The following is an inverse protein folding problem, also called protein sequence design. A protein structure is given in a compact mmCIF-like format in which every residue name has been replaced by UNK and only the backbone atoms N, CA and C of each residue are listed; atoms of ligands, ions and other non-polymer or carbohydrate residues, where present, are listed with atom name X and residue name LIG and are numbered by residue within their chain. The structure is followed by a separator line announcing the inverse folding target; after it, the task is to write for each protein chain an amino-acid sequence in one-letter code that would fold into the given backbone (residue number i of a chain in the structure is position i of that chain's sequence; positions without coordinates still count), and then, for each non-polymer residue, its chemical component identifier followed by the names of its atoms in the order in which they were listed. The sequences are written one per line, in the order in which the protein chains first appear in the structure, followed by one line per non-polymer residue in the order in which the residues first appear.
data_IF_293124272225
#
_entry.id   IF_293124272225
#
_cell.length_a   1.000
_cell.length_b   1.000
_cell.length_c   1.000
_cell.angle_alpha   90.00
_cell.angle_beta   90.00
_cell.angle_gamma   90.00
#
_symmetry.space_group_name_H-M   'P 1'
#
loop_
_entity.id
_entity.type
_entity.pdbx_description
1 polymer ?
#
# COMPACT_ATOMS: atom_id res chain seq x y z
N UNK A 1 18.70 12.36 11.58
CA UNK A 1 18.26 12.82 10.25
C UNK A 1 19.65 12.23 9.29
N UNK A 2 19.20 10.96 8.91
CA UNK A 2 20.69 10.41 8.07
C UNK A 2 20.24 11.00 6.71
N UNK A 3 21.43 11.95 6.52
CA UNK A 3 21.86 12.09 5.24
C UNK A 3 21.81 11.47 4.09
N UNK A 4 20.57 10.47 3.48
CA UNK A 4 20.97 9.62 2.61
C UNK A 4 21.63 10.61 1.42
N UNK A 5 22.81 10.26 1.43
CA UNK A 5 24.14 10.94 0.54
C UNK A 5 23.87 9.86 -0.31
N UNK A 6 22.68 10.35 -1.68
CA UNK A 6 22.19 9.64 -2.88
C UNK A 6 22.97 10.15 -3.91
N UNK A 7 23.96 9.49 -4.38
CA UNK A 7 24.77 9.85 -5.54
C UNK A 7 23.20 10.34 -6.28
N UNK A 8 23.28 10.76 -7.76
CA UNK A 8 22.52 11.18 -8.29
C UNK A 8 22.45 10.29 -9.76
N UNK A 9 21.42 9.95 -10.36
CA UNK A 9 20.96 8.84 -10.85
C UNK A 9 21.69 9.23 -12.06
N UNK A 10 22.06 10.42 -12.43
CA UNK A 10 23.18 10.63 -13.58
C UNK A 10 24.34 10.44 -13.12
N UNK A 11 24.87 10.84 -12.33
CA UNK A 11 26.22 10.23 -11.51
C UNK A 11 26.47 8.55 -11.67
N UNK A 12 25.47 7.99 -11.48
CA UNK A 12 25.37 6.39 -11.16
C UNK A 12 25.69 5.85 -12.99
N UNK A 13 24.20 6.32 -13.55
CA UNK A 13 24.35 5.82 -14.74
C UNK A 13 25.78 6.37 -15.67
N UNK A 14 26.36 8.06 -15.37
CA UNK A 14 27.60 7.80 -16.27
C UNK A 14 28.96 6.90 -15.54
N UNK A 15 28.75 6.60 -14.47
CA UNK A 15 29.59 5.42 -13.76
C UNK A 15 29.58 4.02 -14.19
N UNK A 16 28.64 4.00 -14.43
CA UNK A 16 28.40 2.43 -15.25
C UNK A 16 28.83 2.15 -16.57
N UNK A 17 28.26 3.76 -17.54
CA UNK A 17 28.88 3.91 -18.84
C UNK A 17 30.37 3.56 -18.98
N UNK A 18 31.09 4.55 -17.71
CA UNK A 18 32.50 4.38 -18.08
C UNK A 18 32.91 3.41 -17.70
N UNK A 19 32.56 2.40 -16.78
CA UNK A 19 33.46 1.31 -16.54
C UNK A 19 32.79 0.10 -17.79
N UNK A 20 31.54 0.29 -18.82
CA UNK A 20 31.42 -0.17 -19.97
C UNK A 20 32.22 -0.08 -20.82
N UNK A 21 32.65 0.90 -21.37
CA UNK A 21 33.53 1.50 -21.83
C UNK A 21 34.48 1.10 -22.03
N UNK A 22 35.58 1.19 -20.91
CA UNK A 22 36.68 0.95 -20.33
C UNK A 22 37.35 -1.06 -20.17
N UNK A 23 35.90 -0.79 -20.16
CA UNK A 23 36.02 -2.60 -19.56
C UNK A 23 37.26 -3.73 -20.84
N UNK A 24 37.19 -3.18 -21.87
CA UNK A 24 38.24 -3.91 -22.82
C UNK A 24 39.72 -3.28 -22.94
N UNK A 25 40.18 -2.42 -22.13
CA UNK A 25 41.14 -2.00 -21.37
C UNK A 25 42.23 -2.55 -20.29
N UNK A 26 41.00 -2.90 -19.72
CA UNK A 26 41.46 -3.84 -18.29
C UNK A 26 41.88 -5.20 -18.49
N UNK A 27 42.31 -5.79 -17.59
CA UNK A 27 42.50 -7.29 -17.64
C UNK A 27 40.98 -8.37 -17.04
N UNK A 28 40.58 -7.68 -16.18
CA UNK A 28 39.57 -7.50 -15.64
C UNK A 28 38.04 -6.94 -15.41
N UNK A 29 36.98 -6.67 -15.27
CA UNK A 29 35.67 -5.76 -14.53
C UNK A 29 36.36 -5.35 -13.35
N UNK A 30 37.05 -5.97 -12.38
CA UNK A 30 37.10 -5.69 -10.63
C UNK A 30 37.94 -4.74 -10.96
N UNK A 31 38.93 -4.94 -12.11
CA UNK A 31 39.93 -4.06 -12.06
C UNK A 31 39.85 -2.57 -12.62
N UNK A 32 39.16 -2.43 -13.66
CA UNK A 32 38.01 -1.55 -14.72
C UNK A 32 37.17 -0.61 -13.42
N UNK A 33 36.70 -1.36 -12.50
CA UNK A 33 35.56 -0.94 -11.83
C UNK A 33 36.73 -0.39 -10.20
N UNK A 34 37.29 -0.86 -10.10
CA UNK A 34 38.93 -0.27 -8.86
C UNK A 34 39.30 0.95 -8.98
N UNK A 35 39.52 1.23 -11.00
CA UNK A 35 40.18 2.60 -11.33
C UNK A 35 39.28 3.45 -11.77
N UNK A 36 37.50 2.86 -11.64
CA UNK A 36 36.53 4.29 -12.18
C UNK A 36 36.29 4.59 -10.56
N UNK A 37 36.02 3.65 -10.08
CA UNK A 37 35.11 4.37 -8.55
C UNK A 37 35.85 5.04 -7.79
N UNK A 38 37.18 5.81 -7.42
CA UNK A 38 37.62 7.32 -6.79
C UNK A 38 37.50 8.07 -7.91
N UNK A 39 37.28 7.95 -8.91
CA UNK A 39 37.30 9.39 -10.22
C UNK A 39 35.65 9.84 -9.94
N UNK A 40 34.65 9.13 -9.23
CA UNK A 40 33.41 9.41 -9.14
C UNK A 40 33.27 9.63 -7.98
N UNK A 41 34.42 9.05 -6.56
CA UNK A 41 33.44 9.61 -5.35
C UNK A 41 33.08 8.62 -4.92
N UNK A 42 33.00 6.92 -5.35
CA UNK A 42 32.28 6.07 -4.78
C UNK A 42 33.32 4.91 -4.31
N UNK A 43 33.18 3.86 -3.77
CA UNK A 43 33.52 2.35 -3.31
C UNK A 43 33.13 1.33 -4.73
N UNK A 44 34.53 0.92 -4.76
CA UNK A 44 33.92 0.00 -6.11
C UNK A 44 33.36 -1.04 -5.33
N UNK A 45 32.71 -1.78 -4.39
CA UNK A 45 31.96 -2.60 -4.08
C UNK A 45 30.32 -1.94 -4.38
N UNK A 46 30.49 -0.14 -4.13
CA UNK A 46 28.99 -0.08 -4.30
C UNK A 46 29.14 -0.02 -5.90
N UNK A 47 30.30 0.24 -6.76
CA UNK A 47 30.10 0.60 -8.26
C UNK A 47 29.34 -1.06 -9.14
N UNK A 48 30.16 -2.16 -8.44
CA UNK A 48 30.05 -3.52 -9.09
C UNK A 48 28.57 -3.86 -8.38
N UNK A 49 27.69 -3.42 -7.55
CA UNK A 49 26.56 -3.85 -7.16
C UNK A 49 25.78 -3.13 -8.23
N UNK A 50 25.78 -1.89 -8.29
CA UNK A 50 25.00 -1.14 -9.59
C UNK A 50 25.34 -1.85 -10.52
N UNK A 51 26.73 -2.05 -11.20
CA UNK A 51 26.50 -2.90 -12.75
C UNK A 51 25.87 -4.04 -12.87
N UNK A 52 25.78 -4.78 -11.49
CA UNK A 52 25.34 -5.88 -11.54
C UNK A 52 23.42 -5.58 -11.48
N UNK A 53 23.26 -4.50 -10.80
CA UNK A 53 21.89 -4.18 -11.43
C UNK A 53 21.55 -3.44 -12.36
N UNK A 54 22.85 -3.32 -13.16
CA UNK A 54 22.43 -2.35 -14.73
C UNK A 54 21.78 -4.10 -16.17
N UNK A 55 23.17 -4.92 -15.61
CA UNK A 55 23.24 -5.98 -16.04
C UNK A 55 21.77 -6.25 -16.06
N UNK A 56 21.05 -6.72 -14.99
CA UNK A 56 20.02 -7.36 -14.97
C UNK A 56 18.75 -6.56 -15.51
N UNK A 57 18.70 -5.16 -15.39
CA UNK A 57 17.56 -4.16 -15.79
C UNK A 57 18.10 -4.24 -17.81
N UNK A 58 19.30 -4.29 -17.94
CA UNK A 58 19.51 -4.39 -19.60
C UNK A 58 19.15 -6.25 -19.90
N UNK A 59 18.37 -6.60 -19.37
CA UNK A 59 18.90 -8.45 -19.81
C UNK A 59 19.53 -9.65 -19.71
N UNK A 60 20.76 -8.72 -19.24
CA UNK A 60 22.17 -10.20 -19.73
C UNK A 60 22.37 -10.51 -18.22
N UNK A 61 21.35 -10.38 -16.53
CA UNK A 61 21.72 -11.27 -15.62
C UNK A 61 21.30 -12.48 -15.17
N UNK A 62 21.59 -13.18 -14.57
CA UNK A 62 21.50 -14.50 -14.49
C UNK A 62 20.01 -14.54 -13.68
N UNK A 63 19.13 -14.27 -14.28
CA UNK A 63 17.65 -14.56 -14.07
C UNK A 63 16.41 -13.74 -12.93
N UNK A 64 17.11 -12.71 -12.21
CA UNK A 64 17.42 -11.82 -11.13
C UNK A 64 15.91 -10.91 -11.79
N UNK A 65 14.93 -10.72 -11.33
CA UNK A 65 14.02 -9.23 -11.34
C UNK A 65 14.92 -8.31 -11.35
N UNK A 66 14.64 -7.28 -12.51
CA UNK A 66 14.71 -6.43 -12.81
C UNK A 66 14.27 -4.86 -12.18
N UNK A 67 14.98 -4.25 -12.03
CA UNK A 67 14.26 -2.99 -10.80
C UNK A 67 12.89 -2.32 -11.19
N UNK A 68 12.75 -2.28 -12.85
CA UNK A 68 11.04 -2.21 -13.17
C UNK A 68 10.40 -3.18 -12.93
N UNK A 69 10.44 -4.47 -12.87
CA UNK A 69 9.93 -5.63 -12.38
C UNK A 69 9.10 -5.67 -11.09
N UNK A 70 10.28 -5.01 -10.38
CA UNK A 70 10.26 -5.48 -8.78
C UNK A 70 8.96 -4.50 -8.36
N UNK A 71 9.48 -3.20 -9.00
CA UNK A 71 8.25 -1.75 -8.78
C UNK A 71 7.19 -2.43 -9.09
N UNK A 72 7.06 -2.91 -10.49
CA UNK A 72 5.47 -3.37 -10.75
C UNK A 72 5.21 -4.74 -9.76
N UNK A 73 5.66 -5.39 -9.82
CA UNK A 73 5.11 -6.38 -8.18
C UNK A 73 4.73 -5.77 -7.03
N UNK A 74 5.94 -4.53 -6.69
CA UNK A 74 4.75 -4.24 -5.65
C UNK A 74 3.65 -3.03 -5.77
N UNK A 75 3.42 -2.80 -6.81
CA UNK A 75 2.33 -2.41 -7.24
C UNK A 75 1.38 -2.86 -6.78
N UNK A 76 1.52 -4.32 -8.17
CA UNK A 76 0.67 -5.83 -7.87
C UNK A 76 0.10 -5.60 -6.44
N UNK A 77 0.88 -6.15 -5.80
CA UNK A 77 0.91 -6.59 -4.34
C UNK A 77 0.29 -5.80 -3.96
N UNK A 78 0.21 -3.73 -3.99
CA UNK A 78 -0.78 -3.09 -3.25
C UNK A 78 -2.19 -3.33 -4.01
N UNK A 79 -2.59 -3.34 -5.20
CA UNK A 79 -3.56 -3.53 -5.46
C UNK A 79 -4.56 -4.59 -5.48
N UNK A 80 -3.93 -5.83 -5.12
CA UNK A 80 -4.24 -7.15 -4.98
C UNK A 80 -4.39 -7.24 -3.35
N UNK A 81 -3.76 -6.47 -2.51
CA UNK A 81 -4.45 -6.21 -0.91
C UNK A 81 -5.89 -5.68 -0.98
N UNK A 82 -5.92 -4.53 -1.79
CA UNK A 82 -7.13 -3.67 -1.78
C UNK A 82 -7.98 -4.33 -2.19
N UNK A 83 -7.70 -5.38 -3.66
CA UNK A 83 -9.03 -5.94 -4.14
C UNK A 83 -9.16 -7.30 -3.54
N UNK A 84 -8.76 -7.78 -2.37
CA UNK A 84 -8.86 -9.14 -1.62
C UNK A 84 -10.01 -8.62 -0.31
N UNK A 85 -8.84 -7.35 0.27
CA UNK A 85 -9.89 -6.74 1.06
C UNK A 85 -11.49 -5.85 0.42
N UNK A 86 -11.62 -5.49 -0.76
CA UNK A 86 -13.26 -4.83 -1.41
C UNK A 86 -13.78 -6.70 -1.27
N UNK A 87 -13.37 -7.14 -1.86
CA UNK A 87 -13.74 -8.89 -2.03
C UNK A 87 -14.11 -9.61 -0.57
N UNK A 88 -13.59 -9.19 0.67
CA UNK A 88 -13.77 -9.50 1.77
C UNK A 88 -15.12 -9.00 2.37
N UNK A 89 -14.99 -7.65 2.30
CA UNK A 89 -16.33 -7.08 2.61
C UNK A 89 -17.53 -7.26 1.66
N UNK A 90 -17.18 -7.47 0.64
CA UNK A 90 -18.40 -7.51 -0.22
C UNK A 90 -18.94 -9.51 0.10
N UNK A 91 -18.52 -9.92 0.16
CA UNK A 91 -18.49 -11.40 0.99
C UNK A 91 -19.33 -11.54 2.28
N UNK A 92 -18.51 -10.60 3.18
CA UNK A 92 -19.10 -10.77 4.33
C UNK A 92 -20.79 -10.20 4.29
N UNK A 93 -20.85 -9.23 3.59
CA UNK A 93 -21.65 -8.31 3.37
C UNK A 93 -22.76 -8.96 2.63
N UNK A 94 -22.62 -9.93 1.33
CA UNK A 94 -23.54 -10.68 0.89
C UNK A 94 -23.89 -12.05 1.72
N UNK A 95 -22.86 -12.83 2.32
CA UNK A 95 -23.63 -13.81 3.93
C UNK A 95 -24.51 -12.96 4.87
N UNK A 96 -23.92 -11.18 5.19
CA UNK A 96 -25.59 -11.14 6.30
C UNK A 96 -26.61 -10.74 5.57
N UNK A 97 -26.22 -10.32 4.34
CA UNK A 97 -28.13 -10.29 3.45
C UNK A 97 -28.35 -11.74 3.56
N UNK A 98 -27.87 -12.56 3.41
CA UNK A 98 -28.44 -13.89 2.67
C UNK A 98 -29.05 -14.49 4.11
N UNK A 99 -28.68 -14.17 5.52
CA UNK A 99 -29.44 -14.26 6.46
C UNK A 99 -30.61 -13.59 7.05
N UNK A 100 -30.75 -12.62 6.38
CA UNK A 100 -31.56 -11.30 7.03
C UNK A 100 -32.75 -11.48 6.56
N UNK A 101 -34.15 -11.96 6.73
CA UNK A 101 -35.50 -11.66 6.12
C UNK A 101 -35.83 -10.15 5.79
N UNK A 102 -36.55 -10.03 4.97
CA UNK A 102 -36.39 -8.90 4.10
C UNK A 102 -37.56 -7.86 5.00
N UNK A 103 -37.14 -6.73 5.51
CA UNK A 103 -37.48 -5.60 6.33
C UNK A 103 -36.96 -4.36 5.76
N UNK A 104 -37.11 -3.37 6.37
CA UNK A 104 -36.81 -2.02 5.93
C UNK A 104 -35.35 -1.43 5.88
N UNK A 105 -34.57 -1.35 4.56
CA UNK A 105 -33.42 -1.29 3.85
C UNK A 105 -32.46 -0.98 4.93
N UNK A 106 -32.32 -0.16 5.64
CA UNK A 106 -31.64 1.27 6.38
C UNK A 106 -31.30 0.56 7.40
N UNK A 107 -32.83 -0.10 8.08
CA UNK A 107 -32.56 -0.98 9.62
C UNK A 107 -31.60 -1.82 10.12
N UNK A 108 -30.99 -2.55 9.05
CA UNK A 108 -30.32 -3.66 8.30
C UNK A 108 -28.55 -3.02 8.23
N UNK A 109 -28.79 -2.17 7.34
CA UNK A 109 -27.52 -1.37 6.65
C UNK A 109 -26.76 -1.22 7.60
N UNK A 110 -27.40 -0.52 8.91
CA UNK A 110 -26.63 0.20 10.12
C UNK A 110 -25.66 -1.07 10.86
N UNK A 111 -26.31 -1.83 11.13
CA UNK A 111 -25.49 -3.16 11.99
C UNK A 111 -24.18 -3.59 11.50
N UNK A 112 -24.87 -3.96 9.84
CA UNK A 112 -23.99 -4.56 9.13
C UNK A 112 -22.75 -3.44 8.51
N UNK A 113 -22.68 -2.39 8.71
CA UNK A 113 -21.43 -1.34 8.47
C UNK A 113 -20.35 -1.26 10.26
N UNK A 114 -21.59 -1.76 11.22
CA UNK A 114 -20.90 -1.51 12.75
C UNK A 114 -20.26 -2.70 12.70
N UNK A 115 -20.80 -3.83 12.27
CA UNK A 115 -20.04 -5.15 12.23
C UNK A 115 -18.69 -5.00 11.49
N UNK A 116 -18.83 -4.63 10.14
CA UNK A 116 -17.73 -4.46 9.59
C UNK A 116 -16.82 -3.39 9.60
N UNK A 117 -17.35 -2.63 10.53
CA UNK A 117 -16.00 -0.99 10.75
C UNK A 117 -14.84 -1.59 11.63
N UNK A 118 -14.51 -2.44 12.08
CA UNK A 118 -13.76 -3.10 13.49
C UNK A 118 -12.57 -3.43 12.64
N UNK A 119 -12.99 -4.14 11.04
CA UNK A 119 -12.26 -4.92 10.28
C UNK A 119 -11.53 -4.29 9.74
N UNK A 120 -12.12 -3.80 8.89
CA UNK A 120 -12.29 -2.93 7.39
C UNK A 120 -12.29 -1.29 7.51
N UNK A 121 -12.67 -0.52 8.47
CA UNK A 121 -12.84 0.73 8.97
C UNK A 121 -14.41 1.24 7.96
N UNK A 122 -15.54 2.35 8.28
CA UNK A 122 -16.29 2.88 7.76
C UNK A 122 -16.20 3.39 6.29
N UNK A 123 -15.10 4.02 6.15
CA UNK A 123 -14.88 4.68 4.59
C UNK A 123 -14.85 3.02 3.35
N UNK A 124 -13.66 2.21 3.83
CA UNK A 124 -14.05 1.41 3.00
C UNK A 124 -15.30 0.47 2.43
N UNK A 125 -15.70 0.52 3.77
CA UNK A 125 -17.25 -0.60 3.78
C UNK A 125 -18.12 0.30 3.46
N UNK A 126 -18.00 1.57 3.51
CA UNK A 126 -19.49 2.83 2.82
C UNK A 126 -18.78 3.02 1.01
N UNK A 127 -17.89 3.00 0.95
CA UNK A 127 -17.47 2.98 -0.70
C UNK A 127 -17.88 1.87 -1.21
N UNK A 128 -17.60 0.53 -0.72
CA UNK A 128 -17.82 -0.80 -1.48
C UNK A 128 -19.63 -0.90 -1.27
N UNK A 129 -20.14 -0.55 -0.56
CA UNK A 129 -21.66 -0.82 -0.42
C UNK A 129 -22.12 0.15 -0.88
N UNK A 130 -21.86 1.06 -1.65
CA UNK A 130 -22.25 2.30 -2.15
C UNK A 130 -23.31 3.44 -1.31
N UNK A 131 -22.60 3.37 -0.51
CA UNK A 131 -23.27 4.06 0.81
C UNK A 131 -22.79 5.47 0.64
N UNK A 132 -23.84 6.94 1.35
CA UNK A 132 -22.42 8.12 1.55
C UNK A 132 -22.19 8.33 2.78
N UNK A 133 -21.10 8.40 3.10
CA UNK A 133 -20.31 8.45 5.03
C UNK A 133 -21.29 8.95 5.77
N UNK A 134 -21.63 10.45 5.69
CA UNK A 134 -22.51 11.20 5.91
C UNK A 134 -23.64 10.31 6.31
N UNK A 135 -24.55 9.53 5.96
CA UNK A 135 -25.77 8.87 5.84
C UNK A 135 -25.47 7.66 7.20
N UNK A 136 -24.57 7.17 6.97
CA UNK A 136 -24.31 6.05 7.85
C UNK A 136 -23.93 7.02 9.40
N UNK A 137 -23.34 7.98 9.74
CA UNK A 137 -22.79 8.61 10.66
C UNK A 137 -24.44 9.56 10.93
N UNK A 138 -25.37 9.93 10.44
CA UNK A 138 -26.89 10.99 10.69
C UNK A 138 -27.90 9.51 11.03
N UNK A 139 -27.29 8.45 11.09
CA UNK A 139 -28.11 7.61 11.09
C UNK A 139 -28.08 6.75 12.45
N UNK A 140 -26.57 7.05 12.95
CA UNK A 140 -26.22 6.49 14.17
C UNK A 140 -26.56 7.91 15.64
N UNK A 141 -26.79 9.22 15.31
CA UNK A 141 -26.70 9.91 15.89
C UNK A 141 -28.48 10.03 16.04
N UNK A 142 -29.30 9.56 15.19
CA UNK A 142 -30.75 9.60 15.33
C UNK A 142 -31.58 8.52 15.80
N UNK A 143 -30.41 7.26 15.61
CA UNK A 143 -31.42 6.08 17.11
C UNK A 143 -30.28 6.52 18.17
N UNK A 144 -29.23 7.56 18.70
CA UNK A 144 -28.50 7.80 19.51
C UNK A 144 -29.62 8.70 20.35
N UNK A 145 -30.02 9.64 19.62
CA UNK A 145 -31.20 10.50 20.60
C UNK A 145 -32.70 9.62 20.50
N UNK A 146 -32.89 8.92 19.85
CA UNK A 146 -34.04 7.69 20.85
C UNK A 146 -33.51 7.38 22.39
N UNK A 147 -32.39 6.56 22.05
CA UNK A 147 -32.03 6.33 23.38
C UNK A 147 -31.16 7.17 24.49
N UNK A 148 -31.17 8.16 24.46
CA UNK A 148 -30.98 9.34 25.47
C UNK A 148 -31.96 10.60 25.55
N UNK A 149 -32.81 10.32 24.98
CA UNK A 149 -34.42 11.12 25.24
C UNK A 149 -35.09 9.94 26.59
N UNK A 150 -34.80 8.98 26.94
CA UNK A 150 -35.42 7.46 27.58
C UNK A 150 -34.85 7.53 29.03
N UNK A 151 -33.89 8.66 28.99
CA UNK A 151 -33.06 8.48 30.44
C UNK A 151 -33.43 9.80 31.28
N UNK A 152 -34.42 10.70 30.51
CA UNK A 152 -34.59 11.97 31.55
C UNK A 152 -35.94 12.41 32.29
N UNK A 153 -36.81 11.07 32.26
CA UNK A 153 -37.95 11.13 32.76
C UNK A 153 -38.11 9.96 33.87
N UNK A 154 -37.16 10.24 35.18
CA UNK A 154 -37.63 9.09 36.09
C UNK A 154 -36.95 10.01 37.52
N UNK A 155 -37.23 11.64 37.69
CA UNK A 155 -37.21 11.87 38.88
C UNK A 155 -38.45 12.26 39.39
N UNK A 156 -39.44 12.06 39.90
CA UNK A 156 -40.45 12.89 40.98
C UNK A 156 -41.78 11.72 41.30
N UNK A 157 -41.58 11.40 42.20
CA UNK A 157 -42.89 11.09 42.88
C UNK A 157 -41.74 10.20 44.83
N UNK A 158 -41.74 11.01 45.76
CA UNK A 158 -41.46 11.09 46.91
C UNK A 158 -43.02 11.35 47.23
N UNK A 159 -43.52 10.45 47.74
CA UNK A 159 -45.15 10.85 48.84
C UNK A 159 -45.99 9.64 48.73
#
# INVERSE_FOLDING_TARGET
MTTNTRFSPEVRQQAIRMVLASQNEYDSQWAALSSIAPKIGCTPETLHTRLRQYERDTGGGDGGLSTAERQHLKELERENREQRRSNDILHQASAYFAKAEFGRLWKKITPLVDTLRDEHGVGPVCHELDIVPSTYYTGISSTGSILTGAVSGRSEMTC
#
